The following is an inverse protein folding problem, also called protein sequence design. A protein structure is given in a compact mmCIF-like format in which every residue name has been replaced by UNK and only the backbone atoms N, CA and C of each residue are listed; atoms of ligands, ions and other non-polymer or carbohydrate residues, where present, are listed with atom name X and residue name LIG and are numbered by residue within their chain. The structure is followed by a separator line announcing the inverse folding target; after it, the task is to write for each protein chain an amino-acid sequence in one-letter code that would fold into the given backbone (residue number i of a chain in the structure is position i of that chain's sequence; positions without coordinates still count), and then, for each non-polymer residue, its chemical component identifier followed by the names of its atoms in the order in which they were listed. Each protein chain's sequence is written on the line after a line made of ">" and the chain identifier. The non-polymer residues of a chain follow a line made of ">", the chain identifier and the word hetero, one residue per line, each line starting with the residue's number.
data_IF_557430924149
#
_entry.id   IF_557430924149
#
_cell.length_a   1.000
_cell.length_b   1.000
_cell.length_c   1.000
_cell.angle_alpha   90.00
_cell.angle_beta   90.00
_cell.angle_gamma   90.00
#
_symmetry.space_group_name_H-M   'P 1'
#
loop_
_entity.id
_entity.type
_entity.pdbx_description
1 polymer ?
#
# COMPACT_ATOMS: atom_id res chain seq x y z
N UNK A 1 26.19 -11.74 8.48
CA UNK A 1 26.04 -10.44 8.00
C UNK A 1 25.22 -10.21 6.84
N UNK A 2 24.15 -9.44 7.00
CA UNK A 2 23.47 -8.83 6.10
C UNK A 2 24.23 -8.44 4.15
N UNK A 3 23.66 -8.73 3.41
CA UNK A 3 23.78 -8.57 2.23
C UNK A 3 24.27 -6.67 1.89
N UNK A 4 23.94 -5.83 2.74
CA UNK A 4 23.90 -4.36 3.55
C UNK A 4 23.84 -3.97 4.73
N UNK A 5 24.01 -2.39 5.01
CA UNK A 5 24.23 -1.85 6.15
C UNK A 5 23.38 -0.46 6.49
N UNK A 6 22.76 -0.28 6.71
CA UNK A 6 22.32 1.16 6.85
C UNK A 6 23.03 2.13 7.60
N UNK A 7 23.16 3.30 6.49
CA UNK A 7 24.26 4.39 6.51
C UNK A 7 23.56 5.44 6.72
N UNK A 8 24.11 7.13 7.56
CA UNK A 8 23.46 8.26 7.22
C UNK A 8 24.25 8.69 6.40
N UNK A 9 23.70 9.53 5.06
CA UNK A 9 23.58 10.08 3.91
C UNK A 9 23.96 11.54 4.37
N UNK A 10 24.90 12.65 3.64
CA UNK A 10 24.47 13.69 4.09
C UNK A 10 23.07 14.11 2.91
N UNK A 11 22.56 14.92 3.26
CA UNK A 11 21.13 15.37 2.86
C UNK A 11 20.31 14.51 2.53
N UNK A 12 20.39 13.09 2.45
CA UNK A 12 19.59 12.02 2.32
C UNK A 12 19.18 11.46 2.95
N UNK A 13 19.74 11.88 4.56
CA UNK A 13 19.58 10.89 5.72
C UNK A 13 19.89 9.36 5.36
N UNK A 14 19.18 8.16 6.23
CA UNK A 14 19.38 6.97 6.26
C UNK A 14 19.11 6.27 4.78
N UNK A 15 20.30 5.76 4.65
CA UNK A 15 20.33 4.75 3.19
C UNK A 15 21.22 3.78 3.44
N UNK A 16 20.25 2.59 2.46
CA UNK A 16 20.28 1.19 2.74
C UNK A 16 21.99 1.34 1.56
N UNK A 17 23.33 0.40 1.71
CA UNK A 17 24.49 0.71 1.35
C UNK A 17 24.97 -1.06 1.33
N UNK A 18 25.14 -1.10 -0.09
CA UNK A 18 25.36 -2.94 -0.44
C UNK A 18 26.45 -3.40 0.51
N UNK A 19 26.63 -4.42 1.35
CA UNK A 19 27.99 -4.44 1.71
C UNK A 19 28.67 -5.82 1.14
N UNK A 20 28.23 -5.85 -0.03
CA UNK A 20 28.50 -7.18 -1.30
C UNK A 20 28.48 -7.07 -2.16
N UNK A 21 29.06 -7.50 -3.25
CA UNK A 21 28.46 -7.62 -4.82
C UNK A 21 27.28 -8.33 -4.93
N UNK A 22 26.16 -7.58 -5.59
CA UNK A 22 24.73 -8.66 -5.81
C UNK A 22 25.04 -8.56 -7.82
N UNK A 23 24.24 -9.51 -7.95
CA UNK A 23 24.45 -9.79 -9.52
C UNK A 23 22.86 -9.08 -9.85
N UNK A 24 22.30 -9.45 -10.82
CA UNK A 24 20.56 -9.15 -11.11
C UNK A 24 20.46 -10.31 -10.94
N UNK A 25 18.91 -9.81 -10.02
CA UNK A 25 17.87 -10.83 -9.69
C UNK A 25 18.30 -11.22 -7.67
N UNK A 26 19.31 -10.45 -7.69
CA UNK A 26 19.48 -11.95 -6.53
C UNK A 26 18.43 -11.05 -5.53
N UNK A 27 18.36 -11.67 -4.39
CA UNK A 27 17.03 -11.13 -3.18
C UNK A 27 18.31 -10.97 -1.86
N UNK A 28 17.72 -9.33 -1.96
CA UNK A 28 18.79 -8.91 -0.91
C UNK A 28 18.17 -9.26 0.39
N UNK A 29 16.98 -8.51 0.71
CA UNK A 29 16.17 -9.61 1.77
C UNK A 29 14.78 -9.68 1.61
N UNK A 30 14.61 -10.75 2.40
CA UNK A 30 12.44 -10.58 2.88
C UNK A 30 12.49 -10.07 4.18
N UNK A 31 10.92 -9.51 4.32
CA UNK A 31 10.50 -8.56 5.49
C UNK A 31 9.33 -9.29 5.67
N UNK A 32 8.62 -9.31 6.67
CA UNK A 32 7.40 -9.26 7.43
C UNK A 32 6.98 -8.09 7.61
N UNK A 33 6.11 -7.26 7.42
CA UNK A 33 5.44 -5.70 8.00
C UNK A 33 5.51 -6.01 9.69
N UNK A 34 5.92 -4.91 9.97
CA UNK A 34 5.73 -4.76 11.23
C UNK A 34 4.11 -4.28 11.69
N UNK A 35 3.61 -3.81 10.34
CA UNK A 35 1.96 -3.60 10.40
C UNK A 35 1.35 -3.77 8.74
N UNK A 36 0.71 -4.25 9.25
CA UNK A 36 -0.46 -4.49 7.60
C UNK A 36 -1.82 -4.11 7.63
N UNK A 37 -2.30 -3.81 6.12
CA UNK A 37 -3.88 -3.55 6.56
C UNK A 37 -4.43 -3.68 4.96
N UNK A 38 -5.51 -3.93 5.02
CA UNK A 38 -6.77 -3.71 3.51
C UNK A 38 -6.88 -2.72 3.79
N UNK A 39 -6.89 -1.74 2.06
CA UNK A 39 -7.44 -0.69 2.05
C UNK A 39 -8.90 -0.68 2.24
N UNK A 40 -9.51 0.68 2.62
CA UNK A 40 -10.70 0.40 3.60
C UNK A 40 -11.90 0.38 2.30
N UNK A 41 -11.59 1.17 1.14
CA UNK A 41 -12.54 0.97 0.20
C UNK A 41 -12.08 -0.16 -0.61
N UNK A 42 -10.85 -1.05 -1.04
CA UNK A 42 -10.95 -2.40 -0.85
C UNK A 42 -11.79 -3.63 0.19
N UNK A 43 -11.99 -3.24 1.24
CA UNK A 43 -12.86 -4.08 1.54
C UNK A 43 -14.54 -3.34 1.62
N UNK A 44 -14.40 -2.32 1.38
CA UNK A 44 -15.92 -1.73 0.54
C UNK A 44 -16.69 -2.69 -0.29
N UNK A 45 -15.80 -2.41 -1.23
CA UNK A 45 -15.77 -3.04 -2.81
C UNK A 45 -15.90 -4.41 -2.56
N UNK A 46 -15.34 -5.62 -1.46
CA UNK A 46 -15.55 -6.97 -1.18
C UNK A 46 -14.35 -7.45 -1.71
N UNK A 47 -13.14 -6.91 -2.02
CA UNK A 47 -12.03 -7.48 -2.38
C UNK A 47 -11.69 -8.58 -1.07
N UNK A 48 -11.69 -9.79 -1.38
CA UNK A 48 -11.55 -10.99 -0.07
C UNK A 48 -10.12 -10.96 -0.09
N UNK A 49 -9.58 -10.23 1.29
CA UNK A 49 -8.57 -11.04 1.62
C UNK A 49 -8.06 -11.29 3.08
N UNK A 50 -6.94 -11.96 3.39
CA UNK A 50 -6.72 -12.21 4.93
C UNK A 50 -6.56 -11.25 6.07
N UNK A 51 -7.17 -10.84 6.64
CA UNK A 51 -6.92 -10.01 7.39
C UNK A 51 -5.29 -10.10 8.36
N UNK A 52 -5.02 -11.13 8.14
CA UNK A 52 -3.26 -11.46 8.74
C UNK A 52 -2.33 -10.59 7.34
N UNK A 53 -2.31 -11.85 6.44
CA UNK A 53 -1.01 -11.29 5.90
C UNK A 53 -1.64 -11.10 4.41
N UNK A 54 -2.48 -10.58 3.96
CA UNK A 54 -3.43 -9.98 2.87
C UNK A 54 -3.69 -10.57 1.74
N UNK A 55 -2.93 -12.04 1.52
CA UNK A 55 -3.29 -13.56 0.58
C UNK A 55 -4.99 -13.11 0.11
N UNK A 56 -4.69 -13.24 -1.14
CA UNK A 56 -6.46 -13.63 -1.30
C UNK A 56 -7.23 -14.73 -0.95
N UNK A 57 -8.38 -14.02 -0.70
CA UNK A 57 -9.32 -15.33 -0.13
C UNK A 57 -10.53 -15.09 -1.17
N UNK A 58 -10.70 -15.12 -2.38
CA UNK A 58 -11.29 -15.35 -3.96
C UNK A 58 -10.63 -15.93 -4.68
N UNK A 59 -11.03 -17.08 -5.58
CA UNK A 59 -10.80 -17.44 -7.00
C UNK A 59 -10.89 -16.74 -8.33
N UNK A 60 -9.74 -16.91 -9.00
CA UNK A 60 -9.74 -16.23 -10.12
C UNK A 60 -10.86 -15.86 -10.63
N UNK A 61 -11.82 -16.70 -10.95
CA UNK A 61 -13.52 -16.70 -11.44
C UNK A 61 -14.25 -15.47 -10.61
N UNK A 62 -13.74 -15.40 -8.73
CA UNK A 62 -14.58 -15.00 -8.52
C UNK A 62 -14.29 -13.35 -8.27
N UNK A 63 -12.87 -13.14 -8.63
CA UNK A 63 -12.11 -12.21 -9.10
C UNK A 63 -12.25 -11.02 -10.01
N UNK A 64 -12.20 -11.97 -10.79
CA UNK A 64 -12.68 -11.67 -12.52
C UNK A 64 -14.18 -11.30 -12.68
N UNK A 65 -15.26 -11.98 -11.90
CA UNK A 65 -16.35 -11.37 -11.85
C UNK A 65 -16.93 -10.18 -11.00
N UNK A 66 -16.06 -9.91 -10.33
CA UNK A 66 -16.03 -8.60 -9.54
C UNK A 66 -15.87 -7.36 -9.98
N UNK A 67 -13.89 -8.10 -10.19
CA UNK A 67 -13.68 -6.69 -11.19
C UNK A 67 -14.36 -6.53 -12.46
N UNK A 68 -15.05 -7.08 -12.66
CA UNK A 68 -15.41 -6.82 -14.57
C UNK A 68 -16.97 -6.52 -14.26
N UNK A 69 -17.53 -6.50 -12.95
CA UNK A 69 -18.87 -6.77 -13.03
C UNK A 69 -20.02 -7.70 -13.46
N UNK A 70 -19.54 -8.81 -14.15
CA UNK A 70 -20.00 -9.79 -14.93
C UNK A 70 -20.06 -11.03 -13.99
N UNK A 71 -20.97 -11.53 -13.34
CA UNK A 71 -21.41 -12.74 -12.79
C UNK A 71 -21.32 -13.62 -13.70
N UNK A 72 -21.78 -13.74 -14.68
CA UNK A 72 -21.58 -14.68 -15.83
C UNK A 72 -20.28 -15.34 -16.74
N UNK A 73 -19.35 -14.33 -16.50
CA UNK A 73 -18.12 -14.33 -17.27
C UNK A 73 -17.86 -15.59 -16.78
N UNK A 74 -17.22 -16.01 -18.00
CA UNK A 74 -16.42 -17.66 -18.20
C UNK A 74 -14.83 -17.41 -17.85
N UNK A 75 -14.02 -18.32 -16.66
CA UNK A 75 -12.72 -18.09 -17.10
C UNK A 75 -12.21 -19.13 -17.36
N UNK A 76 -11.30 -19.21 -18.39
CA UNK A 76 -10.54 -20.66 -18.89
C UNK A 76 -9.10 -20.59 -17.84
N UNK A 77 -8.79 -21.57 -17.62
CA UNK A 77 -7.59 -22.13 -17.75
C UNK A 77 -7.66 -22.10 -16.22
N UNK A 78 -8.96 -22.47 -15.17
CA UNK A 78 -9.13 -21.90 -13.82
C UNK A 78 -8.30 -23.21 -13.18
N UNK A 79 -7.87 -24.40 -13.98
CA UNK A 79 -7.07 -25.61 -12.94
C UNK A 79 -5.56 -24.82 -12.53
N UNK A 80 -5.20 -23.41 -12.90
CA UNK A 80 -3.77 -22.62 -13.16
C UNK A 80 -4.33 -21.17 -12.10
N UNK A 81 -5.63 -21.36 -11.38
CA UNK A 81 -5.83 -20.63 -10.27
C UNK A 81 -5.16 -20.53 -8.88
N UNK A 82 -4.27 -19.35 -8.80
CA UNK A 82 -3.57 -19.38 -8.09
C UNK A 82 -3.92 -19.75 -6.37
N UNK A 83 -4.72 -19.07 -5.74
CA UNK A 83 -4.99 -19.83 -4.41
C UNK A 83 -5.76 -21.31 -4.69
N UNK A 84 -5.61 -21.88 -5.62
CA UNK A 84 -6.55 -23.42 -5.37
C UNK A 84 -5.81 -24.31 -4.41
N UNK A 85 -4.54 -23.64 -3.85
CA UNK A 85 -3.52 -24.59 -2.93
C UNK A 85 -4.31 -24.27 -1.29
N UNK A 86 -4.86 -22.81 -0.88
CA UNK A 86 -5.11 -22.41 0.22
C UNK A 86 -6.47 -22.44 0.53
N UNK A 87 -7.75 -22.54 -0.74
CA UNK A 87 -8.70 -22.16 -0.90
C UNK A 87 -9.84 -23.22 0.68
N UNK A 88 -9.08 -24.54 0.51
CA UNK A 88 -10.15 -25.35 1.77
C UNK A 88 -9.42 -24.92 3.00
N UNK A 89 -8.44 -23.98 3.57
CA UNK A 89 -8.17 -23.85 4.69
C UNK A 89 -8.68 -22.47 5.41
N UNK A 90 -9.49 -21.55 4.04
CA UNK A 90 -10.06 -20.36 5.16
C UNK A 90 -10.64 -20.88 6.54
N UNK A 91 -10.55 -19.45 7.21
CA UNK A 91 -11.15 -19.74 8.62
C UNK A 91 -11.71 -18.35 8.72
N UNK A 92 -12.36 -18.24 10.12
CA UNK A 92 -12.92 -16.82 10.49
C UNK A 92 -12.84 -16.88 12.27
N UNK A 93 -12.63 -15.52 11.85
CA UNK A 93 -13.11 -14.84 13.26
C UNK A 93 -14.41 -15.50 14.33
N UNK A 94 -14.41 -16.51 15.04
CA UNK A 94 -15.78 -16.86 15.70
C UNK A 94 -16.94 -15.47 15.99
N UNK A 95 -16.24 -14.53 16.67
CA UNK A 95 -16.81 -13.43 16.82
C UNK A 95 -17.14 -12.38 16.15
N UNK A 96 -16.21 -11.67 14.78
CA UNK A 96 -16.47 -10.80 14.15
C UNK A 96 -16.76 -11.36 12.94
N UNK A 97 -16.42 -12.38 12.61
CA UNK A 97 -16.51 -13.07 11.26
C UNK A 97 -15.25 -12.88 10.00
N UNK A 98 -14.49 -11.86 10.57
CA UNK A 98 -13.37 -11.48 9.87
C UNK A 98 -12.44 -12.94 9.18
N UNK A 99 -11.73 -12.67 8.03
CA UNK A 99 -11.66 -13.88 7.44
C UNK A 99 -10.03 -13.93 7.17
N UNK A 100 -9.28 -15.54 7.23
CA UNK A 100 -7.93 -15.68 7.35
C UNK A 100 -7.37 -16.67 6.06
N UNK A 101 -6.95 -16.67 5.87
CA UNK A 101 -6.11 -18.05 4.89
C UNK A 101 -5.85 -19.40 5.61
N UNK A 102 -5.74 -19.02 6.96
CA UNK A 102 -5.74 -20.48 7.35
C UNK A 102 -6.08 -20.03 8.52
N UNK A 103 -5.73 -21.21 9.70
CA UNK A 103 -5.49 -20.95 11.42
C UNK A 103 -4.32 -20.48 12.05
N UNK A 104 -3.32 -20.68 11.63
CA UNK A 104 -1.98 -19.87 11.35
C UNK A 104 -2.14 -18.79 11.51
N UNK A 105 -2.44 -17.67 10.52
CA UNK A 105 -2.78 -16.65 10.58
C UNK A 105 -3.86 -15.93 11.38
N UNK A 106 -5.18 -16.53 11.75
CA UNK A 106 -5.95 -16.57 12.86
C UNK A 106 -5.35 -16.22 13.94
N UNK A 107 -4.54 -17.34 14.44
CA UNK A 107 -3.84 -17.30 15.90
C UNK A 107 -2.94 -16.03 15.63
N UNK A 108 -2.00 -15.75 15.17
CA UNK A 108 -1.34 -14.98 15.28
C UNK A 108 -1.98 -13.60 14.95
N UNK A 109 -2.85 -13.26 14.07
CA UNK A 109 -3.66 -12.34 14.18
C UNK A 109 -4.46 -11.64 16.27
N UNK A 110 -5.20 -13.36 15.97
CA UNK A 110 -5.16 -12.61 17.60
C UNK A 110 -4.56 -12.71 18.96
N UNK A 111 -3.02 -13.49 18.36
CA UNK A 111 -2.07 -12.67 19.15
C UNK A 111 -1.58 -11.92 19.08
N UNK A 112 -1.51 -10.71 18.01
CA UNK A 112 -0.96 -9.83 17.59
C UNK A 112 -2.03 -8.30 18.19
N UNK A 113 -3.01 -8.02 17.48
CA UNK A 113 -3.75 -6.98 17.51
C UNK A 113 -4.89 -7.56 17.56
N UNK A 114 -6.07 -8.80 17.09
CA UNK A 114 -7.11 -9.08 16.75
C UNK A 114 -7.84 -8.70 18.11
N UNK A 115 -7.54 -9.71 19.51
CA UNK A 115 -8.09 -9.40 20.42
C UNK A 115 -8.19 -8.07 20.46
N UNK A 116 -7.62 -6.98 20.47
CA UNK A 116 -8.20 -5.32 21.03
C UNK A 116 -9.01 -4.90 19.96
N UNK A 117 -8.70 -5.56 18.41
CA UNK A 117 -9.40 -5.12 17.39
C UNK A 117 -10.36 -5.38 16.85
N UNK A 118 -11.06 -6.70 17.25
CA UNK A 118 -12.16 -7.19 17.51
C UNK A 118 -13.96 -6.59 17.39
N UNK A 119 -14.04 -6.26 15.94
CA UNK A 119 -15.58 -5.49 16.57
C UNK A 119 -16.46 -6.28 16.99
N UNK A 120 -16.10 -7.75 16.96
CA UNK A 120 -17.45 -8.67 17.61
C UNK A 120 -18.56 -8.02 16.63
N UNK A 121 -20.06 -8.21 17.07
CA UNK A 121 -21.23 -7.93 16.76
C UNK A 121 -21.36 -6.71 16.18
N UNK A 122 -20.32 -5.44 16.76
CA UNK A 122 -20.49 -4.31 16.40
C UNK A 122 -19.60 -4.31 14.87
N UNK A 123 -18.99 -5.79 14.20
CA UNK A 123 -18.38 -5.20 12.78
C UNK A 123 -18.95 -4.59 11.77
N UNK A 124 -20.16 -4.18 11.74
CA UNK A 124 -21.27 -3.86 10.52
C UNK A 124 -22.24 -3.08 11.26
N UNK A 125 -21.55 -1.94 12.46
CA UNK A 125 -22.22 -1.37 12.94
C UNK A 125 -21.53 0.21 12.67
N UNK A 126 -22.24 0.98 12.05
CA UNK A 126 -21.80 2.36 11.75
C UNK A 126 -21.61 2.88 12.39
N UNK A 127 -22.35 3.13 13.87
CA UNK A 127 -22.30 3.83 15.30
C UNK A 127 -20.74 3.70 15.67
N UNK A 128 -20.22 2.43 15.73
CA UNK A 128 -19.08 1.99 16.45
C UNK A 128 -18.03 3.00 16.15
N UNK A 129 -17.18 3.35 17.50
CA UNK A 129 -16.04 4.55 16.74
C UNK A 129 -15.05 4.54 15.74
N UNK A 130 -14.34 2.93 15.95
CA UNK A 130 -13.42 2.69 14.52
C UNK A 130 -14.53 2.51 13.29
N UNK A 131 -15.63 2.36 12.89
CA UNK A 131 -16.53 2.07 11.67
C UNK A 131 -17.00 3.56 11.41
N UNK A 132 -17.69 4.66 12.11
CA UNK A 132 -17.58 6.04 12.18
C UNK A 132 -15.71 6.55 12.06
N UNK A 133 -14.69 6.49 12.10
CA UNK A 133 -13.38 6.81 11.92
C UNK A 133 -13.09 6.46 10.80
N UNK A 134 -13.63 5.10 9.96
CA UNK A 134 -12.99 4.37 8.50
C UNK A 134 -14.01 5.65 7.64
N UNK A 135 -15.76 5.33 7.80
CA UNK A 135 -16.13 6.31 6.81
C UNK A 135 -15.62 7.10 6.83
N UNK A 136 -15.36 8.49 7.62
CA UNK A 136 -14.35 9.92 7.64
C UNK A 136 -13.66 9.68 6.69
N UNK A 137 -12.14 8.26 6.83
CA UNK A 137 -11.46 8.24 6.52
C UNK A 137 -11.96 8.11 4.64
N UNK A 138 -12.54 7.17 4.27
CA UNK A 138 -12.90 7.21 2.97
C UNK A 138 -14.05 8.46 2.54
N UNK A 139 -14.72 9.17 3.25
CA UNK A 139 -15.19 10.53 2.22
C UNK A 139 -13.78 11.23 2.48
N UNK A 140 -13.04 11.18 2.97
CA UNK A 140 -11.83 12.33 2.73
C UNK A 140 -10.59 11.81 1.51
N UNK A 141 -10.59 10.05 1.69
CA UNK A 141 -9.54 10.17 0.28
C UNK A 141 -10.50 8.87 -0.53
N UNK A 142 -11.01 9.71 -1.39
CA UNK A 142 -11.61 8.81 -2.50
C UNK A 142 -10.57 7.70 -3.50
N UNK A 143 -10.81 6.68 -3.87
CA UNK A 143 -9.85 5.66 -4.35
C UNK A 143 -9.33 6.98 -5.52
N UNK A 144 -7.67 6.66 -5.97
CA UNK A 144 -7.01 5.48 -5.62
C UNK A 144 -6.26 5.70 -4.15
N UNK A 145 -6.41 4.63 -3.38
CA UNK A 145 -6.45 5.16 -1.99
C UNK A 145 -4.81 4.40 -1.70
N UNK A 146 -3.92 5.42 -1.10
CA UNK A 146 -2.64 5.11 -0.92
C UNK A 146 -2.08 4.52 0.67
N UNK A 147 -2.66 4.96 1.30
CA UNK A 147 -2.87 4.54 2.88
C UNK A 147 -4.45 3.98 3.51
N UNK A 148 -4.70 3.94 4.40
CA UNK A 148 -5.95 3.85 5.21
C UNK A 148 -5.72 3.49 6.70
N UNK A 149 -7.22 4.25 7.37
CA UNK A 149 -6.88 4.43 8.54
C UNK A 149 -6.82 3.41 9.65
N UNK A 150 -7.02 1.77 8.94
CA UNK A 150 -6.91 1.07 9.82
C UNK A 150 -5.95 0.55 9.86
N UNK A 151 -5.28 0.99 9.09
CA UNK A 151 -3.76 0.70 9.59
C UNK A 151 -2.69 1.80 11.10
N UNK A 152 -3.76 2.45 11.37
CA UNK A 152 -3.76 3.26 12.60
C UNK A 152 -4.27 2.30 13.77
N UNK A 153 -5.86 2.20 13.73
CA UNK A 153 -6.56 0.78 14.46
C UNK A 153 -5.83 -0.16 14.37
N UNK A 154 -5.33 -1.00 13.77
CA UNK A 154 -4.29 -2.31 13.92
C UNK A 154 -2.78 -1.79 15.04
N UNK A 155 -2.30 -1.26 14.43
CA UNK A 155 -1.18 -0.19 15.17
C UNK A 155 -1.30 -0.07 16.38
N UNK A 156 -2.43 0.69 16.67
CA UNK A 156 -2.56 1.15 18.47
C UNK A 156 -2.91 -0.15 18.81
N UNK A 157 -3.89 -1.49 18.61
CA UNK A 157 -4.19 -2.79 18.92
C UNK A 157 -2.87 -3.67 19.13
N UNK A 158 -1.85 -3.04 18.31
CA UNK A 158 -0.45 -3.99 18.67
C UNK A 158 -0.11 -3.34 19.72
N UNK A 159 0.13 -1.97 19.72
CA UNK A 159 0.80 -1.34 21.07
C UNK A 159 0.52 -1.41 22.06
N UNK A 160 -1.13 -1.80 22.20
CA UNK A 160 -2.15 -2.91 23.73
C UNK A 160 -1.54 -3.82 24.03
N UNK A 161 -2.11 -4.94 22.91
CA UNK A 161 -0.92 -6.33 23.28
C UNK A 161 0.15 -6.74 23.08
N UNK A 162 0.91 -5.40 23.15
CA UNK A 162 2.48 -5.77 23.11
C UNK A 162 3.19 -5.76 24.72
N UNK A 163 4.11 -6.74 24.94
CA UNK A 163 4.64 -7.00 26.32
C UNK A 163 5.75 -6.17 26.60
N UNK A 164 6.28 -5.18 25.13
CA UNK A 164 7.65 -4.55 25.31
C UNK A 164 6.95 -3.26 24.62
N UNK A 165 6.74 -2.84 25.65
CA UNK A 165 6.05 -1.19 24.99
C UNK A 165 7.43 -0.52 24.25
N UNK A 166 8.18 -0.38 25.07
CA UNK A 166 9.96 0.34 24.78
C UNK A 166 10.20 -0.01 23.07
N UNK A 167 10.52 -1.26 23.13
CA UNK A 167 11.15 -1.95 21.62
C UNK A 167 10.24 -1.65 20.69
N UNK A 168 8.60 -1.73 21.26
CA UNK A 168 7.65 -1.33 19.80
C UNK A 168 7.43 0.58 19.79
N UNK A 169 8.00 0.90 20.43
CA UNK A 169 7.71 2.82 20.14
C UNK A 169 9.22 3.00 19.75
N UNK A 170 10.21 2.33 19.99
CA UNK A 170 11.16 2.21 19.31
C UNK A 170 11.51 2.09 17.56
N UNK A 171 10.75 1.06 17.80
CA UNK A 171 10.70 0.48 16.16
C UNK A 171 9.90 1.12 15.56
N UNK A 172 8.95 1.62 16.35
CA UNK A 172 7.67 3.04 15.84
C UNK A 172 8.53 4.55 15.34
N UNK A 173 9.76 4.73 16.15
CA UNK A 173 10.57 6.15 15.77
C UNK A 173 11.30 5.75 15.18
N UNK A 174 11.43 5.02 14.72
CA UNK A 174 12.36 4.22 13.40
C UNK A 174 11.85 4.93 12.01
N UNK A 175 10.67 4.95 11.88
CA UNK A 175 9.97 5.48 10.74
C UNK A 175 10.36 7.03 10.51
N UNK A 176 10.21 6.98 8.96
CA UNK A 176 10.19 8.85 9.05
C UNK A 176 9.16 9.32 9.45
N UNK A 177 8.79 10.07 10.36
CA UNK A 177 7.25 10.89 10.65
C UNK A 177 7.12 12.86 10.23
N UNK A 178 8.05 12.78 9.78
CA UNK A 178 8.79 14.36 9.02
C UNK A 178 7.32 14.75 8.35
N UNK A 179 6.17 15.28 8.71
CA UNK A 179 5.06 15.63 7.63
C UNK A 179 5.72 17.62 6.77
N UNK A 180 6.92 17.69 7.34
CA UNK A 180 7.09 19.16 6.74
C UNK A 180 8.83 18.93 6.45
N UNK A 181 9.36 19.40 5.26
CA UNK A 181 10.93 19.33 5.29
C UNK A 181 10.94 21.00 5.22
N UNK A 182 11.63 21.73 6.60
CA UNK A 182 11.50 22.70 6.71
C UNK A 182 12.25 23.41 6.30
N UNK A 183 13.81 22.96 5.49
CA UNK A 183 14.75 23.43 4.68
C UNK A 183 14.26 24.04 3.43
N UNK A 184 13.35 22.97 2.44
CA UNK A 184 12.83 23.16 1.17
C UNK A 184 11.52 23.79 1.23
N UNK A 185 10.75 24.03 2.50
CA UNK A 185 9.45 24.49 2.83
C UNK A 185 8.53 23.49 1.81
N UNK A 186 8.60 22.40 1.84
CA UNK A 186 8.34 21.21 1.22
C UNK A 186 6.59 20.97 2.43
N UNK A 187 5.63 20.13 2.52
CA UNK A 187 4.74 20.14 3.38
C UNK A 187 3.94 19.07 2.51
N UNK A 188 3.43 17.93 3.26
CA UNK A 188 2.97 16.97 2.64
C UNK A 188 1.37 16.87 1.85
N UNK A 189 1.41 16.57 1.19
CA UNK A 189 -0.33 16.86 0.61
C UNK A 189 -1.45 16.72 1.53
N UNK A 190 -1.28 16.06 2.15
CA UNK A 190 -2.64 15.41 3.30
C UNK A 190 -2.70 16.74 4.49
N UNK A 191 -1.80 17.59 4.36
CA UNK A 191 -1.86 18.38 5.36
C UNK A 191 -2.28 19.96 4.57
N UNK A 192 -2.28 20.08 2.94
CA UNK A 192 -2.52 21.22 2.59
C UNK A 192 -3.80 22.07 3.38
N UNK A 193 -4.12 23.05 2.91
CA UNK A 193 -5.28 24.26 3.52
C UNK A 193 -6.28 23.76 3.21
N UNK A 194 -6.59 22.86 1.83
CA UNK A 194 -8.19 22.16 1.63
C UNK A 194 -8.43 21.39 2.45
N UNK A 195 -7.13 20.59 3.03
CA UNK A 195 -7.77 19.66 3.96
C UNK A 195 -8.09 19.72 5.85
N UNK A 196 -7.69 21.34 6.14
CA UNK A 196 -7.59 21.08 7.52
C UNK A 196 -8.62 20.69 8.22
N UNK A 197 -10.01 21.58 7.76
CA UNK A 197 -11.16 20.74 8.16
C UNK A 197 -11.35 19.18 8.61
N UNK A 198 -11.30 19.26 7.72
CA UNK A 198 -11.61 16.85 7.18
C UNK A 198 -10.79 16.34 7.99
N UNK A 199 -9.79 17.36 7.99
CA UNK A 199 -8.38 16.76 8.95
C UNK A 199 -8.80 16.65 10.41
N UNK A 200 -9.31 17.71 11.23
CA UNK A 200 -9.96 17.98 12.62
C UNK A 200 -11.36 16.80 12.42
N UNK A 201 -11.71 16.83 11.61
CA UNK A 201 -12.87 15.71 11.61
C UNK A 201 -12.28 14.37 12.07
N UNK A 202 -11.23 14.33 11.42
CA UNK A 202 -10.70 12.86 11.59
C UNK A 202 -10.28 12.24 12.47
N UNK A 203 -9.22 13.78 13.32
CA UNK A 203 -8.82 13.54 14.71
C UNK A 203 -9.70 13.34 15.71
N UNK A 204 -11.23 14.46 15.35
CA UNK A 204 -12.14 13.96 16.34
C UNK A 204 -12.60 12.82 17.15
N UNK A 205 -12.54 11.98 15.31
CA UNK A 205 -13.28 10.74 15.38
C UNK A 205 -12.21 9.41 15.95
N UNK A 206 -10.67 9.72 15.64
CA UNK A 206 -9.80 9.11 15.90
C UNK A 206 -9.71 8.74 17.94
N UNK A 207 -9.44 10.28 17.93
CA UNK A 207 -9.71 10.37 19.49
C UNK A 207 -11.02 9.39 20.53
N UNK A 208 -12.50 9.80 19.28
CA UNK A 208 -13.23 8.89 20.00
C UNK A 208 -13.20 7.61 20.10
N UNK A 209 -12.38 6.99 18.96
CA UNK A 209 -12.13 5.60 18.85
C UNK A 209 -10.94 4.96 20.07
N UNK A 210 -10.17 6.03 20.13
CA UNK A 210 -8.75 5.58 20.75
C UNK A 210 -8.91 6.12 22.70
N UNK A 211 -10.23 5.96 23.23
CA UNK A 211 -10.37 6.19 24.34
C UNK A 211 -9.92 5.47 25.54
N UNK A 212 -9.05 5.91 26.21
CA UNK A 212 -8.23 5.54 27.73
C UNK A 212 -6.74 5.94 27.85
N UNK A 213 -6.66 5.95 29.25
CA UNK A 213 -5.70 6.33 29.86
C UNK A 213 -4.04 5.42 28.83
N UNK A 214 -3.92 4.28 28.54
CA UNK A 214 -3.13 3.33 27.72
C UNK A 214 -2.69 4.30 26.11
N UNK A 215 -3.94 4.77 25.51
CA UNK A 215 -3.58 5.77 24.12
C UNK A 215 -3.31 7.02 24.39
N UNK A 216 -2.99 7.89 25.58
CA UNK A 216 -3.41 9.46 25.87
C UNK A 216 -2.15 9.95 25.23
N UNK A 217 -0.96 8.59 24.74
CA UNK A 217 0.34 9.42 24.03
C UNK A 217 0.22 9.74 22.67
N UNK A 218 -1.03 9.16 22.28
CA UNK A 218 -1.16 8.96 20.75
C UNK A 218 -1.88 10.05 20.56
N UNK A 219 -2.86 10.42 21.36
CA UNK A 219 -4.54 10.98 21.16
C UNK A 219 -4.06 12.69 21.45
N UNK A 220 -3.05 13.07 21.67
CA UNK A 220 -2.54 14.21 20.96
C UNK A 220 -2.60 14.65 19.81
N UNK A 221 -2.82 16.24 19.07
CA UNK A 221 -2.80 16.54 18.13
C UNK A 221 -1.47 16.75 16.91
N UNK A 222 -0.64 16.38 17.89
CA UNK A 222 1.27 16.39 17.21
C UNK A 222 1.15 14.23 17.07
N UNK A 223 1.05 14.08 18.29
CA UNK A 223 1.33 12.85 17.86
C UNK A 223 0.23 11.70 16.73
N UNK A 224 -0.89 12.66 16.64
CA UNK A 224 -1.60 12.18 15.42
C UNK A 224 -0.87 12.69 14.43
N UNK A 225 -0.50 14.20 14.19
CA UNK A 225 0.17 14.51 13.13
C UNK A 225 0.81 13.57 12.47
N UNK A 226 1.67 13.32 13.35
CA UNK A 226 3.13 11.79 13.39
C UNK A 226 3.16 11.14 13.47
N UNK A 227 1.98 10.70 13.69
CA UNK A 227 0.96 9.35 13.03
C UNK A 227 0.70 9.07 11.31
N UNK A 228 0.32 10.24 11.29
CA UNK A 228 -0.37 10.75 9.78
C UNK A 228 0.67 10.85 8.69
N UNK A 229 1.72 11.19 9.30
CA UNK A 229 3.14 11.73 8.11
C UNK A 229 4.06 10.28 8.18
N UNK A 230 3.72 9.74 8.94
CA UNK A 230 4.36 8.52 9.22
C UNK A 230 3.80 6.89 7.80
N UNK A 231 2.55 7.07 8.43
CA UNK A 231 1.44 6.57 7.15
C UNK A 231 1.80 7.40 5.77
N UNK A 232 2.24 8.44 5.84
CA UNK A 232 1.99 8.90 4.66
C UNK A 232 3.19 9.09 3.95
N UNK A 233 4.53 8.89 4.61
CA UNK A 233 5.76 8.75 3.94
C UNK A 233 6.65 7.48 4.07
N UNK A 234 5.98 6.22 4.75
CA UNK A 234 6.58 5.32 4.78
C UNK A 234 5.98 3.98 3.90
N UNK A 235 4.64 4.25 4.33
CA UNK A 235 3.32 3.00 3.23
C UNK A 235 3.88 2.69 2.24
N UNK A 236 4.03 1.27 2.15
CA UNK A 236 4.05 0.49 1.53
C UNK A 236 2.72 0.20 0.62
N UNK A 237 2.35 0.09 -0.79
CA UNK A 237 1.28 -0.63 -1.56
C UNK A 237 1.72 -2.59 -1.40
N UNK A 238 0.81 -2.93 -0.62
CA UNK A 238 0.94 -4.74 -0.89
C UNK A 238 0.31 -5.30 -2.10
N UNK A 239 0.33 -5.65 -3.75
CA UNK A 239 0.27 -5.76 -4.68
C UNK A 239 0.36 -7.79 -4.70
N UNK A 240 -0.91 -8.07 -4.41
CA UNK A 240 -1.49 -9.78 -4.11
C UNK A 240 -2.38 -10.32 -5.24
N UNK A 241 -2.24 -9.71 -6.18
CA UNK A 241 -3.55 -9.65 -7.55
C UNK A 241 -3.39 -11.06 -7.52
N UNK A 242 -4.93 -11.87 -7.84
CA UNK A 242 -5.52 -13.17 -8.19
C UNK A 242 -5.09 -12.89 -9.38
N UNK A 243 -5.51 -11.82 -9.97
CA UNK A 243 -5.49 -12.26 -11.62
C UNK A 243 -3.87 -11.65 -12.32
N UNK A 244 -3.36 -10.56 -11.78
CA UNK A 244 -1.88 -10.89 -12.37
C UNK A 244 -1.30 -12.04 -11.99
N UNK A 245 -1.51 -12.77 -11.13
CA UNK A 245 -0.61 -13.80 -11.05
C UNK A 245 -1.11 -15.03 -11.72
N UNK A 246 -2.37 -15.22 -11.77
CA UNK A 246 -3.09 -15.92 -12.88
C UNK A 246 -2.19 -15.64 -14.41
N UNK A 247 -2.24 -14.70 -14.28
CA UNK A 247 -2.14 -13.88 -16.09
C UNK A 247 -1.15 -14.44 -16.37
N UNK A 248 -0.20 -14.16 -15.32
CA UNK A 248 1.61 -14.22 -15.33
C UNK A 248 1.64 -16.00 -15.59
N UNK A 249 1.17 -16.67 -15.07
CA UNK A 249 0.69 -18.41 -15.11
C UNK A 249 0.82 -18.82 -16.99
N UNK A 250 -0.68 -18.35 -16.63
CA UNK A 250 -0.94 -18.39 -17.92
C UNK A 250 -0.47 -18.16 -19.38
N UNK A 251 0.41 -16.91 -19.49
CA UNK A 251 0.79 -16.75 -20.43
C UNK A 251 2.32 -17.58 -20.44
N UNK A 252 2.77 -17.96 -19.48
CA UNK A 252 4.25 -18.88 -19.51
C UNK A 252 3.66 -20.19 -20.16
N UNK A 253 2.65 -20.73 -20.72
CA UNK A 253 1.94 -22.12 -20.58
C UNK A 253 2.76 -22.53 -22.39
N UNK A 254 3.08 -23.66 -22.73
CA UNK A 254 3.81 -23.91 -24.17
C UNK A 254 2.20 -24.23 -24.71
N UNK A 255 1.55 -23.04 -24.88
CA UNK A 255 0.29 -23.24 -25.98
C UNK A 255 0.87 -23.24 -27.55
N UNK A 256 -0.19 -23.99 -28.18
CA UNK A 256 -0.64 -23.54 -29.66
C UNK A 256 -0.61 -22.50 -29.96
N UNK A 257 -0.02 -21.82 -30.89
CA UNK A 257 0.06 -20.69 -31.32
C UNK A 257 -1.30 -19.78 -31.53
N UNK A 258 -2.77 -20.31 -32.06
CA UNK A 258 -3.61 -20.34 -32.18
C UNK A 258 -4.61 -20.17 -30.84
N UNK A 259 -4.05 -20.94 -29.73
CA UNK A 259 -4.95 -20.83 -28.37
C UNK A 259 -4.19 -19.60 -27.30
N UNK A 260 -2.80 -19.53 -28.00
CA UNK A 260 -2.00 -18.31 -27.49
C UNK A 260 -2.64 -16.90 -27.42
N UNK A 261 -2.65 -17.16 -29.14
CA UNK A 261 -3.49 -15.55 -29.14
C UNK A 261 -5.07 -15.21 -28.74
N UNK A 262 -5.72 -16.69 -28.87
CA UNK A 262 -7.19 -16.24 -27.98
C UNK A 262 -6.88 -16.17 -26.59
N UNK A 263 -6.31 -16.34 -25.99
CA UNK A 263 -5.80 -16.06 -24.58
C UNK A 263 -5.37 -14.66 -24.68
N UNK A 264 -4.52 -14.64 -25.08
CA UNK A 264 -3.69 -12.68 -25.21
C UNK A 264 -5.11 -11.89 -25.60
N UNK A 265 -6.13 -12.23 -26.58
CA UNK A 265 -7.19 -11.39 -27.08
C UNK A 265 -8.14 -11.53 -25.79
N UNK A 266 -7.93 -12.56 -24.92
CA UNK A 266 -9.23 -12.94 -23.83
C UNK A 266 -8.52 -11.76 -22.31
N UNK A 267 -7.28 -11.82 -22.31
CA UNK A 267 -6.39 -11.39 -21.27
C UNK A 267 -6.69 -9.76 -21.30
N UNK A 268 -6.32 -9.08 -22.64
CA UNK A 268 -6.73 -7.73 -23.33
C UNK A 268 -8.28 -7.50 -22.40
N UNK A 269 -9.54 -8.37 -23.12
CA UNK A 269 -10.71 -8.02 -22.95
C UNK A 269 -10.68 -7.83 -21.30
N UNK A 270 -10.04 -8.91 -20.75
CA UNK A 270 -10.53 -8.31 -19.17
C UNK A 270 -10.27 -7.19 -18.42
N UNK A 271 -8.89 -7.37 -18.96
CA UNK A 271 -8.22 -5.88 -18.23
C UNK A 271 -8.81 -4.70 -18.78
N UNK A 272 -9.54 -4.98 -20.40
CA UNK A 272 -10.40 -3.44 -20.95
C UNK A 272 -11.52 -3.58 -19.85
N UNK A 273 -12.15 -4.36 -19.71
CA UNK A 273 -13.26 -4.83 -18.93
C UNK A 273 -13.47 -4.14 -17.29
N UNK A 274 -11.95 -4.46 -16.56
CA UNK A 274 -11.66 -4.36 -15.79
C UNK A 274 -11.39 -3.19 -15.03
N UNK A 275 -10.51 -2.33 -16.31
CA UNK A 275 -10.17 -0.76 -16.50
C UNK A 275 -11.51 0.02 -16.43
N UNK A 276 -12.48 -0.58 -17.37
CA UNK A 276 -14.15 0.31 -17.44
C UNK A 276 -14.88 0.32 -16.29
N UNK A 277 -14.73 -0.47 -15.45
CA UNK A 277 -15.78 -0.91 -14.01
C UNK A 277 -15.00 -0.49 -13.13
N UNK A 278 -13.75 -0.96 -12.48
CA UNK A 278 -13.02 -0.87 -11.57
C UNK A 278 -11.96 0.39 -11.66
N UNK A 279 -11.63 0.90 -12.69
CA UNK A 279 -10.15 1.64 -12.84
C UNK A 279 -9.62 1.29 -12.06
N UNK A 280 -8.25 2.59 -11.51
CA UNK A 280 -7.10 2.45 -10.89
C UNK A 280 -7.59 1.84 -9.40
N UNK A 281 -8.48 1.00 -9.09
CA UNK A 281 -8.90 0.37 -7.59
C UNK A 281 -7.61 -0.32 -7.56
N UNK A 282 -7.22 -1.19 -8.13
CA UNK A 282 -6.68 -2.64 -8.50
C UNK A 282 -4.87 -2.84 -8.42
N UNK A 283 -4.44 -1.59 -8.13
CA UNK A 283 -3.22 -1.94 -8.47
C UNK A 283 -2.70 -2.42 -6.91
N UNK A 284 -3.35 -2.06 -5.96
CA UNK A 284 -2.82 -2.57 -4.87
C UNK A 284 -3.75 -2.77 -3.68
N UNK A 285 -3.88 -4.34 -2.77
CA UNK A 285 -4.87 -4.61 -2.06
C UNK A 285 -4.87 -3.87 -0.26
N UNK A 286 -3.58 -3.66 -0.39
CA UNK A 286 -3.69 -2.78 0.93
C UNK A 286 -2.38 -2.00 1.18
N UNK A 287 -1.65 -1.57 2.16
CA UNK A 287 -0.43 -1.00 2.73
C UNK A 287 -0.10 -2.21 3.40
N UNK A 288 0.85 -1.82 3.86
CA UNK A 288 2.57 -2.06 5.38
C UNK A 288 3.02 -1.54 5.72
N UNK A 289 3.95 -1.07 6.51
CA UNK A 289 5.01 -0.66 7.52
C UNK A 289 6.42 -1.40 7.31
N UNK A 290 7.42 -1.56 7.14
CA UNK A 290 8.73 -2.45 6.91
C UNK A 290 9.41 -1.62 7.25
N UNK A 291 9.90 -2.23 8.33
CA UNK A 291 11.41 -1.55 9.08
C UNK A 291 12.45 -1.67 8.57
N UNK A 292 12.49 -2.14 7.93
CA UNK A 292 14.30 -2.72 6.89
C UNK A 292 13.92 -1.42 5.57
N UNK A 293 12.51 -2.20 4.41
CA UNK A 293 12.50 -1.40 3.66
C UNK A 293 11.84 0.15 3.47
N UNK A 294 11.79 0.76 4.55
CA UNK A 294 11.54 1.87 4.90
C UNK A 294 12.38 2.78 5.17
N UNK A 295 13.96 2.19 4.88
CA UNK A 295 15.38 2.85 5.17
C UNK A 295 15.96 2.90 3.95
N UNK A 296 15.11 2.40 2.46
CA UNK A 296 15.80 2.38 1.30
C UNK A 296 15.11 3.87 0.40
N UNK A 297 16.23 4.57 -0.10
CA UNK A 297 15.82 5.37 0.06
C UNK A 297 15.36 5.45 -2.26
N UNK A 298 14.71 6.62 -2.44
CA UNK A 298 14.31 6.67 -3.96
C UNK A 298 15.35 6.96 -4.61
N UNK A 299 14.93 6.34 -6.22
CA UNK A 299 15.80 7.27 -7.35
C UNK A 299 14.85 6.67 -8.79
N UNK A 300 14.98 8.04 -9.75
CA UNK A 300 14.01 7.64 -10.89
C UNK A 300 14.61 6.77 -11.95
N UNK A 301 16.23 6.39 -11.42
CA UNK A 301 16.69 5.01 -11.86
C UNK A 301 16.93 4.37 -10.57
N UNK A 302 16.29 3.23 -10.24
CA UNK A 302 16.25 2.23 -9.18
C UNK A 302 16.74 1.10 -9.55
N UNK A 303 18.03 0.90 -9.11
CA UNK A 303 18.67 -0.44 -9.01
C UNK A 303 18.35 -1.65 -8.33
N UNK A 304 17.10 -1.76 -7.02
CA UNK A 304 16.33 -3.20 -6.76
C UNK A 304 15.27 -2.60 -6.90
N UNK A 305 13.91 -3.45 -6.51
CA UNK A 305 12.36 -3.41 -6.97
C UNK A 305 12.17 -4.24 -5.70
N UNK A 306 10.79 -3.46 -4.54
CA UNK A 306 10.31 -4.53 -4.28
C UNK A 306 9.24 -5.20 -4.85
N UNK A 307 9.28 -6.54 -4.50
CA UNK A 307 7.83 -7.31 -4.89
C UNK A 307 7.53 -8.44 -3.73
N UNK A 308 6.29 -8.77 -4.32
CA UNK A 308 5.32 -9.67 -3.19
C UNK A 308 5.07 -11.05 -3.90
N UNK A 309 6.42 -11.93 -4.17
CA UNK A 309 5.71 -13.02 -5.02
C UNK A 309 5.25 -14.57 -4.59
N UNK A 310 4.96 -14.33 -2.87
CA UNK A 310 4.43 -14.97 -2.25
C UNK A 310 2.72 -15.06 -2.24
N UNK A 311 1.91 -14.03 -2.90
CA UNK A 311 0.71 -13.78 -2.84
C UNK A 311 0.25 -13.21 -1.57
N UNK A 312 1.23 -12.37 -0.77
CA UNK A 312 1.13 -12.17 0.59
C UNK A 312 1.61 -10.73 1.10
N UNK A 313 1.64 -9.96 2.32
CA UNK A 313 2.09 -8.76 2.57
C UNK A 313 4.25 -9.26 2.62
N UNK A 314 4.34 -10.31 2.49
CA UNK A 314 5.68 -10.09 2.59
C UNK A 314 6.34 -9.49 1.48
N UNK A 315 7.22 -8.68 2.13
CA UNK A 315 8.37 -7.93 1.04
C UNK A 315 9.64 -8.39 0.55
N UNK A 316 9.82 -8.92 -0.93
CA UNK A 316 10.92 -9.64 -1.30
C UNK A 316 11.52 -7.84 -1.95
N UNK A 317 12.86 -7.93 -1.73
CA UNK A 317 13.56 -7.04 -2.29
C UNK A 317 14.75 -7.50 -2.99
N UNK A 318 14.36 -7.01 -4.51
CA UNK A 318 15.38 -7.69 -5.87
C UNK A 318 16.45 -7.20 -6.41
N UNK A 319 17.20 -7.20 -6.68
CA UNK A 319 18.13 -6.48 -7.57
C UNK A 319 18.04 -6.17 -8.96
N UNK A 320 17.65 -5.22 -9.81
CA UNK A 320 17.43 -4.95 -11.17
C UNK A 320 18.56 -5.33 -11.63
N UNK A 321 19.76 -5.03 -11.37
CA UNK A 321 21.17 -4.97 -12.03
C UNK A 321 21.76 -4.88 -11.08
N UNK A 322 23.55 -5.49 -11.31
CA UNK A 322 24.50 -5.60 -10.56
C UNK A 322 24.61 -4.78 -9.44
N UNK A 323 25.03 -4.55 -8.45
CA UNK A 323 24.92 -3.30 -7.42
C UNK A 323 26.52 -3.84 -6.99
N UNK A 324 27.75 -3.13 -6.88
CA UNK A 324 28.77 -3.19 -6.09
C UNK A 324 29.08 -2.95 -4.45
N UNK A 325 29.78 -3.77 -3.89
CA UNK A 325 30.14 -2.83 -2.86
C UNK A 325 30.37 -1.67 -2.43
N UNK A 326 29.30 -0.79 -1.42
CA UNK A 326 29.38 0.18 -1.28
C UNK A 326 28.29 1.54 -1.87
N UNK A 327 27.84 0.66 -2.85
CA UNK A 327 26.63 1.12 -3.42
C UNK A 327 25.25 0.97 -3.18
N UNK A 328 25.07 2.88 -3.08
CA UNK A 328 23.31 2.85 -2.13
C UNK A 328 22.01 1.74 -2.90
N UNK A 329 21.63 1.09 -2.41
CA UNK A 329 20.35 0.35 -2.72
C UNK A 329 19.07 1.55 -2.95
N UNK A 330 18.81 1.71 -3.83
CA UNK A 330 18.05 2.48 -4.32
C UNK A 330 16.12 2.20 -5.06
N UNK A 331 15.20 2.13 -4.83
CA UNK A 331 13.84 1.63 -5.24
C UNK A 331 13.38 3.12 -6.05
N UNK A 332 12.08 2.51 -6.47
CA UNK A 332 11.38 3.41 -6.82
C UNK A 332 10.31 3.91 -6.07
N UNK A 333 9.71 5.21 -5.96
CA UNK A 333 8.37 5.18 -5.21
C UNK A 333 7.36 5.61 -5.91
N UNK A 334 7.25 5.73 -7.36
CA UNK A 334 6.54 6.03 -7.98
C UNK A 334 6.19 4.89 -8.75
N UNK A 335 5.21 4.65 -9.44
CA UNK A 335 4.91 3.59 -10.50
C UNK A 335 5.75 3.40 -11.77
N UNK A 336 5.29 2.54 -12.66
CA UNK A 336 5.97 2.67 -14.26
C UNK A 336 5.61 3.52 -14.82
N UNK A 337 4.05 3.92 -15.04
CA UNK A 337 3.98 4.79 -15.80
C UNK A 337 4.55 6.32 -15.18
N UNK A 338 4.29 5.92 -13.65
CA UNK A 338 5.17 8.15 -13.48
C UNK A 338 6.56 8.35 -14.04
N UNK A 339 6.95 6.60 -13.61
CA UNK A 339 8.49 6.73 -13.74
C UNK A 339 8.98 7.55 -15.31
N UNK A 340 7.72 7.24 -16.21
CA UNK A 340 7.88 7.82 -17.44
C UNK A 340 7.50 9.14 -17.80
N UNK A 341 7.00 9.86 -17.03
CA UNK A 341 6.53 10.82 -16.96
C UNK A 341 7.88 12.16 -16.66
N UNK A 342 7.46 13.30 -16.92
CA UNK A 342 8.46 14.52 -17.30
C UNK A 342 8.80 14.43 -15.99
N UNK A 343 9.85 14.80 -15.56
CA UNK A 343 11.42 15.55 -14.58
C UNK A 343 10.15 16.70 -13.82
N UNK A 344 9.32 17.39 -14.00
CA UNK A 344 8.53 18.01 -13.82
C UNK A 344 7.13 17.43 -12.76
N UNK A 345 7.00 16.34 -13.20
CA UNK A 345 5.69 16.03 -12.71
C UNK A 345 6.27 14.74 -11.91
N UNK A 346 6.90 14.04 -11.78
CA UNK A 346 8.15 13.16 -10.97
C UNK A 346 8.37 13.79 -9.95
N UNK A 347 8.87 15.24 -9.97
CA UNK A 347 9.26 16.03 -9.01
C UNK A 347 8.12 16.37 -8.04
N UNK A 348 6.93 16.79 -8.55
CA UNK A 348 4.98 16.88 -8.26
C UNK A 348 5.50 16.34 -7.20
N UNK A 349 5.02 14.94 -7.49
CA UNK A 349 4.56 13.54 -6.71
C UNK A 349 5.48 13.47 -5.52
N UNK A 350 6.34 13.47 -5.41
CA UNK A 350 7.98 13.18 -5.11
C UNK A 350 7.81 14.18 -3.55
N UNK A 351 7.64 15.43 -3.95
CA UNK A 351 7.63 16.39 -3.54
C UNK A 351 5.98 16.37 -2.48
N UNK A 352 5.09 16.28 -2.74
CA UNK A 352 3.74 16.01 -2.01
C UNK A 352 3.57 14.65 -1.27
N UNK A 353 3.89 13.75 -2.05
CA UNK A 353 3.96 12.60 -0.57
C UNK A 353 5.20 12.36 -0.09
N UNK A 354 6.47 12.65 -0.40
CA UNK A 354 7.86 12.36 0.13
C UNK A 354 8.65 13.30 0.85
N UNK A 355 7.88 14.71 0.36
CA UNK A 355 8.53 15.69 1.40
C UNK A 355 10.11 16.33 0.92
N UNK A 356 10.56 16.19 -0.57
CA UNK A 356 11.75 15.56 -0.89
C UNK A 356 11.83 15.96 -2.49
N UNK A 357 12.94 16.76 -2.69
CA UNK A 357 13.77 16.93 -4.36
C UNK A 357 14.50 16.21 -4.62
N UNK A 358 14.05 15.07 -5.59
CA UNK A 358 14.66 13.99 -6.62
C UNK A 358 16.17 14.34 -6.77
N UNK A 359 17.24 14.19 -6.58
CA UNK A 359 18.81 14.57 -7.30
C UNK A 359 19.53 13.29 -7.82
N UNK A 360 18.69 12.04 -8.27
CA UNK A 360 19.30 11.57 -8.78
C UNK A 360 19.95 11.07 -10.28
N UNK A 361 20.58 10.86 -10.79
CA UNK A 361 20.87 10.88 -12.13
C UNK A 361 20.34 11.25 -13.27
N UNK A 362 19.10 10.40 -13.64
CA UNK A 362 18.15 11.03 -14.10
C UNK A 362 17.72 12.15 -14.02
N UNK A 363 16.91 12.39 -12.80
CA UNK A 363 16.40 14.04 -12.59
C UNK A 363 17.48 15.23 -12.92
N UNK A 364 18.68 15.00 -12.62
CA UNK A 364 19.99 15.96 -13.28
C UNK A 364 20.32 15.75 -14.74
N UNK A 365 20.19 15.15 -15.52
CA UNK A 365 20.34 14.83 -16.86
C UNK A 365 19.07 15.57 -17.24
N UNK A 366 18.09 15.33 -16.98
CA UNK A 366 16.59 16.14 -17.55
C UNK A 366 16.59 17.62 -16.74
N UNK A 367 17.64 17.91 -16.39
CA UNK A 367 17.51 19.60 -15.56
C UNK A 367 16.76 20.57 -16.30
N UNK A 368 17.72 20.65 -17.73
CA UNK A 368 17.27 21.70 -18.46
C UNK A 368 16.18 21.02 -19.57
N UNK A 369 15.20 20.12 -19.59
CA UNK A 369 14.33 19.55 -20.04
C UNK A 369 13.29 20.88 -19.55
N UNK A 370 11.78 21.41 -20.90
CA UNK A 370 11.09 22.16 -20.58
C UNK A 370 10.06 21.31 -19.31
N UNK A 371 9.69 22.11 -18.58
CA UNK A 371 8.34 21.96 -17.13
C UNK A 371 7.33 21.71 -17.91
N UNK A 372 6.97 20.65 -19.42
CA UNK A 372 6.34 20.31 -19.78
C UNK A 372 5.42 18.64 -19.32
N UNK A 373 3.83 19.16 -18.74
CA UNK A 373 2.90 18.30 -18.50
C UNK A 373 1.94 17.83 -20.00
N UNK A 374 1.98 16.60 -20.12
CA UNK A 374 1.39 16.49 -21.44
C UNK A 374 -0.77 16.98 -20.75
N UNK A 375 -1.38 17.14 -22.19
CA UNK A 375 -2.48 17.42 -21.53
C UNK A 375 -3.50 16.08 -20.86
N UNK A 376 -3.00 15.25 -21.24
CA UNK A 376 -3.13 13.97 -20.63
C UNK A 376 -3.30 13.78 -18.88
N UNK A 377 -2.41 14.69 -18.44
CA UNK A 377 -1.90 15.16 -17.11
C UNK A 377 -2.98 15.65 -16.12
N UNK A 378 -4.21 16.85 -16.92
CA UNK A 378 -4.60 17.55 -16.43
C UNK A 378 -6.05 16.57 -16.02
N UNK A 379 -6.48 15.37 -16.21
CA UNK A 379 -8.00 15.01 -15.87
C UNK A 379 -7.84 14.11 -14.87
N UNK A 380 -6.26 13.57 -14.05
CA UNK A 380 -6.08 12.87 -12.73
C UNK A 380 -6.14 13.79 -11.99
N UNK A 381 -5.79 15.02 -12.09
CA UNK A 381 -5.37 16.43 -10.68
C UNK A 381 -7.10 16.68 -10.51
N UNK A 382 -8.22 16.77 -11.74
CA UNK A 382 -9.25 17.05 -11.30
C UNK A 382 -9.98 16.26 -10.37
N UNK A 383 -10.31 15.02 -10.59
CA UNK A 383 -10.90 13.95 -9.68
C UNK A 383 -10.89 14.05 -8.09
N UNK A 384 -10.19 15.22 -7.59
CA UNK A 384 -9.91 15.21 -6.16
C UNK A 384 -10.54 16.47 -5.97
N UNK A 385 -10.85 17.85 -6.77
CA UNK A 385 -11.12 18.29 -6.49
C UNK A 385 -13.08 18.52 -6.73
N UNK A 386 -13.41 17.74 -7.65
CA UNK A 386 -15.55 17.96 -7.90
C UNK A 386 -15.80 17.42 -6.93
N UNK A 387 -15.39 16.30 -5.87
CA UNK A 387 -15.99 15.17 -4.88
C UNK A 387 -16.75 15.88 -4.05
N UNK A 388 -16.00 17.42 -3.49
CA UNK A 388 -16.05 18.20 -2.55
C UNK A 388 -17.56 19.03 -3.13
N UNK A 389 -17.94 19.16 -4.00
CA UNK A 389 -19.48 20.18 -4.81
C UNK A 389 -20.23 19.57 -4.50
N UNK A 390 -20.50 18.48 -5.26
CA UNK A 390 -21.32 17.76 -5.99
C UNK A 390 -22.56 16.76 -5.21
N UNK A 391 -21.61 16.68 -3.67
CA UNK A 391 -22.86 15.95 -2.59
C UNK A 391 -23.72 17.03 -2.02
N UNK A 392 -23.85 18.21 -2.72
CA UNK A 392 -24.69 18.68 -2.12
C UNK A 392 -26.21 19.45 -2.78
N UNK A 393 -26.29 18.44 -4.06
CA UNK A 393 -27.15 18.36 -4.93
C UNK A 393 -27.56 17.01 -5.26
N UNK A 394 -28.12 15.85 -4.25
CA UNK A 394 -29.03 15.53 -4.88
C UNK A 394 -29.56 14.15 -4.04
N UNK A 395 -30.33 13.98 -3.36
CA UNK A 395 -31.36 13.34 -2.29
C UNK A 395 -30.92 13.00 -0.88
#
# INVERSE_FOLDING_TARGET
>A
MYAFEIKEMPGRGRAMVSAKSLNTDDIIFEEEPFVSCQFSWNAAYGYAACDHCMRPLETITENIRRLANQPALAVPLTEYDPTAQWLKQFTSCSKCRVRYCSEECRIEALKRYHRIACLGSYRNDNSHPINKLNEIWKKMHYPPETGTIQLLVRLLAMYQESNNKKEFLENLQSFQSLVVNKEQRIYHKMLGENFERQMEQLYVAFCEAFQGEEFSMFTTPEAFKALMGLMGTNSQGIATSVLAEWVKKVTELPLPETDKNKLDEYIDDIYHKVGEFAGEFLNNEGTGLYLLQSKINHSCLPNAQVTFPYSNDIVVLKALQPIQVGEEICISYLDEGQLERSRHSRQKILKENYIFVCECFKCQREANDPDETSEEEYDDDEMDMDAAEDNAMNN
#
